data_IF_203699258527
#
_entry.id   IF_203699258527
#
_cell.length_a   1.000
_cell.length_b   1.000
_cell.length_c   1.000
_cell.angle_alpha   90.00
_cell.angle_beta   90.00
_cell.angle_gamma   90.00
#
_symmetry.space_group_name_H-M   'P 1'
#
loop_
_entity.id
_entity.type
_entity.pdbx_description
1 polymer ?
#
# COMPACT_ATOMS: atom_id res chain seq x y z
N UNK A 1 12.99 -15.44 28.25
CA UNK A 1 14.20 -14.19 27.62
C UNK A 1 15.26 -15.14 27.95
N UNK A 2 15.45 -16.43 27.78
CA UNK A 2 16.65 -16.99 27.78
C UNK A 2 17.85 -16.58 26.37
N UNK A 3 16.86 -16.08 25.53
CA UNK A 3 18.54 -15.48 24.21
C UNK A 3 18.70 -14.39 24.35
N UNK A 4 18.64 -13.43 25.72
CA UNK A 4 18.94 -11.86 25.57
C UNK A 4 19.90 -12.03 26.79
N UNK A 5 20.36 -13.41 27.56
CA UNK A 5 20.83 -12.84 28.90
C UNK A 5 22.63 -12.50 29.03
N UNK A 6 23.02 -12.29 27.43
CA UNK A 6 24.53 -11.64 26.83
C UNK A 6 24.61 -10.39 26.87
N UNK A 7 23.35 -9.68 26.60
CA UNK A 7 23.21 -8.69 25.40
C UNK A 7 23.03 -7.37 26.59
N UNK A 8 24.56 -6.34 26.20
CA UNK A 8 24.84 -5.20 27.14
C UNK A 8 23.92 -3.94 26.69
N UNK A 9 23.59 -3.80 25.67
CA UNK A 9 22.96 -2.71 24.97
C UNK A 9 21.86 -3.38 23.90
N UNK A 10 20.84 -2.87 23.69
CA UNK A 10 19.28 -3.48 22.82
C UNK A 10 19.17 -2.11 22.28
N UNK A 11 19.15 -2.39 21.03
CA UNK A 11 18.50 -1.72 20.14
C UNK A 11 16.43 -1.58 19.48
N UNK A 12 16.50 -0.69 19.79
CA UNK A 12 14.56 -1.21 20.01
C UNK A 12 13.60 0.31 18.63
N UNK A 13 13.07 -0.30 18.22
CA UNK A 13 11.69 1.00 17.77
C UNK A 13 11.69 1.74 18.07
N UNK A 14 10.86 2.61 18.37
CA UNK A 14 10.25 4.64 18.73
C UNK A 14 9.37 3.49 18.95
N UNK A 15 7.98 2.51 18.01
CA UNK A 15 6.99 2.12 18.25
C UNK A 15 6.52 1.06 19.31
N UNK A 16 8.06 0.79 20.10
CA UNK A 16 7.82 -0.09 21.01
C UNK A 16 6.60 0.06 22.22
N UNK A 17 5.82 -0.76 22.10
CA UNK A 17 4.91 -0.56 23.65
C UNK A 17 5.99 -0.19 24.68
N UNK A 18 4.73 0.54 25.69
CA UNK A 18 5.65 0.78 26.88
C UNK A 18 5.84 -0.21 27.85
N UNK A 19 4.54 -1.07 27.63
CA UNK A 19 4.90 -2.36 28.10
C UNK A 19 5.84 -3.30 28.47
N UNK A 20 6.05 -3.21 27.47
CA UNK A 20 7.66 -4.57 26.67
C UNK A 20 8.72 -3.52 26.82
N UNK A 21 8.94 -2.03 27.07
CA UNK A 21 9.89 -1.44 27.35
C UNK A 21 10.06 -1.76 28.94
N UNK A 22 9.50 -1.83 29.56
CA UNK A 22 9.47 -1.59 30.83
C UNK A 22 9.94 -2.81 31.39
N UNK A 23 9.60 -4.24 30.82
CA UNK A 23 10.40 -5.81 30.73
C UNK A 23 11.63 -5.96 30.70
N UNK A 24 12.31 -4.95 29.63
CA UNK A 24 13.67 -4.72 28.90
C UNK A 24 14.39 -3.38 29.74
N UNK A 25 13.98 -2.98 30.23
CA UNK A 25 14.75 -1.71 30.88
C UNK A 25 16.31 -1.87 31.59
N UNK A 26 16.44 -2.81 32.05
CA UNK A 26 17.52 -4.10 32.54
C UNK A 26 18.81 -3.79 31.68
N UNK A 27 18.23 -3.94 30.19
CA UNK A 27 19.08 -4.25 28.97
C UNK A 27 19.57 -2.91 28.25
N UNK A 28 19.22 -1.81 29.31
CA UNK A 28 19.93 -0.50 28.48
C UNK A 28 19.04 -0.19 27.08
N UNK A 29 17.98 -0.70 26.83
CA UNK A 29 17.29 -0.13 25.68
C UNK A 29 17.83 1.18 25.00
N UNK A 30 18.10 1.36 24.03
CA UNK A 30 18.16 2.37 22.77
C UNK A 30 17.43 2.29 21.82
N UNK A 31 16.56 3.54 21.76
CA UNK A 31 15.67 4.00 20.57
C UNK A 31 16.34 4.22 19.78
N UNK A 32 16.70 3.35 18.46
CA UNK A 32 16.78 4.01 17.19
C UNK A 32 15.74 3.81 15.97
N UNK A 33 15.42 4.70 15.04
CA UNK A 33 14.86 4.59 14.16
C UNK A 33 15.17 3.71 13.07
N UNK A 34 15.50 2.86 13.07
CA UNK A 34 16.12 1.73 12.39
C UNK A 34 15.31 1.37 11.36
N UNK A 35 14.34 0.98 11.19
CA UNK A 35 12.96 0.73 10.53
C UNK A 35 12.39 1.72 9.47
N UNK A 36 12.13 2.72 10.23
CA UNK A 36 12.24 3.96 9.76
C UNK A 36 13.00 4.76 8.47
N UNK A 37 14.34 4.24 8.94
CA UNK A 37 15.53 5.06 7.79
C UNK A 37 15.12 4.07 6.57
N UNK A 38 15.49 2.43 7.00
CA UNK A 38 15.24 2.07 5.66
C UNK A 38 13.77 1.77 5.00
N UNK A 39 12.80 2.24 5.36
CA UNK A 39 11.41 2.34 4.58
C UNK A 39 11.54 3.41 3.75
N UNK A 40 12.78 4.85 3.94
CA UNK A 40 12.91 5.73 3.50
C UNK A 40 12.78 5.23 1.82
N UNK A 41 13.72 4.27 1.97
CA UNK A 41 14.30 3.96 -0.03
C UNK A 41 13.48 2.71 -0.10
N UNK A 42 12.51 2.58 -1.58
CA UNK A 42 11.50 1.37 -1.48
C UNK A 42 12.85 1.06 -2.64
N UNK A 43 12.42 -0.36 -2.54
CA UNK A 43 13.24 -1.48 -3.40
C UNK A 43 11.67 -1.53 -4.56
N UNK A 44 12.72 -1.75 -5.87
CA UNK A 44 11.72 -2.01 -7.34
C UNK A 44 10.48 -2.93 -7.32
N UNK A 45 10.82 -3.71 -6.32
CA UNK A 45 9.56 -4.16 -5.89
C UNK A 45 8.18 -3.97 -5.24
N UNK A 46 8.48 -3.23 -4.05
CA UNK A 46 7.83 -2.11 -3.03
C UNK A 46 7.15 -1.13 -4.31
N UNK A 47 7.89 -0.38 -5.01
CA UNK A 47 7.45 0.65 -5.74
C UNK A 47 6.54 -0.19 -6.75
N UNK A 48 7.04 -1.54 -7.10
CA UNK A 48 5.75 -1.74 -8.53
C UNK A 48 4.46 -1.74 -7.47
N UNK A 49 4.03 -2.38 -6.43
CA UNK A 49 3.22 -2.71 -5.21
C UNK A 49 2.14 -1.51 -4.99
N UNK A 50 2.81 -0.28 -5.00
CA UNK A 50 3.11 0.61 -4.90
C UNK A 50 1.79 1.35 -5.95
N UNK A 51 2.69 1.04 -6.99
CA UNK A 51 2.16 1.45 -8.40
C UNK A 51 0.80 0.85 -8.06
N UNK A 52 0.52 -0.27 -8.30
CA UNK A 52 -0.30 -0.77 -8.31
C UNK A 52 -1.74 -0.49 -7.40
N UNK A 53 -1.44 -0.36 -6.11
CA UNK A 53 -2.51 -0.04 -5.01
C UNK A 53 -2.77 1.47 -5.35
N UNK A 54 -2.20 2.20 -6.20
CA UNK A 54 -1.78 3.54 -6.58
C UNK A 54 -3.09 3.62 -7.83
N UNK A 55 -3.18 2.87 -8.88
CA UNK A 55 -3.87 2.17 -9.51
C UNK A 55 -5.43 1.78 -9.45
N UNK A 56 -5.28 1.07 -8.15
CA UNK A 56 -6.97 0.75 -7.74
C UNK A 56 -7.44 2.06 -7.09
N UNK A 57 -6.63 3.01 -6.11
CA UNK A 57 -6.82 4.04 -5.83
C UNK A 57 -7.55 4.70 -7.05
N UNK A 58 -6.99 5.28 -8.00
CA UNK A 58 -7.54 5.98 -9.24
C UNK A 58 -8.74 5.44 -9.51
N UNK A 59 -8.74 4.46 -10.14
CA UNK A 59 -10.07 3.13 -10.00
C UNK A 59 -11.14 3.59 -9.03
N UNK A 60 -11.03 3.55 -7.85
CA UNK A 60 -11.71 4.36 -6.91
C UNK A 60 -12.51 5.37 -7.00
N UNK A 61 -11.41 6.52 -7.29
CA UNK A 61 -11.88 7.90 -7.41
C UNK A 61 -12.40 8.20 -8.94
N UNK A 62 -12.34 7.34 -9.33
CA UNK A 62 -13.32 7.30 -11.07
C UNK A 62 -14.47 6.79 -11.03
N UNK A 63 -15.28 5.71 -9.90
CA UNK A 63 -16.14 5.09 -9.69
C UNK A 63 -16.57 6.31 -9.06
N UNK A 64 -16.24 7.07 -7.51
CA UNK A 64 -16.50 7.68 -6.49
C UNK A 64 -17.61 9.03 -7.78
N UNK A 65 -16.39 9.38 -8.52
CA UNK A 65 -16.43 10.85 -9.05
C UNK A 65 -18.10 10.50 -10.04
N UNK A 66 -17.73 9.15 -10.92
CA UNK A 66 -19.15 8.87 -11.87
C UNK A 66 -20.48 8.90 -10.63
N UNK A 67 -20.91 9.00 -9.28
CA UNK A 67 -21.91 8.91 -8.77
C UNK A 67 -21.75 10.22 -7.81
N UNK A 68 -21.29 11.10 -7.95
CA UNK A 68 -20.74 12.35 -7.22
C UNK A 68 -21.58 13.34 -7.91
N UNK A 69 -22.86 13.34 -7.44
CA UNK A 69 -24.02 14.63 -7.86
C UNK A 69 -24.30 15.26 -6.55
N UNK A 70 -25.06 16.21 -6.43
CA UNK A 70 -25.71 17.15 -5.31
C UNK A 70 -27.02 16.19 -4.73
N UNK A 71 -26.49 16.50 -3.07
CA UNK A 71 -27.63 15.27 -2.30
C UNK A 71 -27.10 13.86 -2.60
N UNK A 72 -25.94 13.11 -3.16
CA UNK A 72 -25.74 11.63 -2.76
C UNK A 72 -25.19 11.90 -1.26
N UNK A 73 -24.76 10.65 -0.56
CA UNK A 73 -25.36 10.04 0.64
C UNK A 73 -23.79 9.64 0.92
N UNK A 74 -22.99 9.93 1.77
CA UNK A 74 -21.63 9.22 2.33
C UNK A 74 -21.71 7.68 2.03
N UNK A 75 -22.62 7.16 2.64
CA UNK A 75 -23.07 6.08 2.40
C UNK A 75 -22.96 5.16 1.24
N UNK A 76 -23.36 5.77 0.04
CA UNK A 76 -24.04 5.80 -1.33
C UNK A 76 -22.59 5.35 -1.75
N UNK A 77 -22.12 6.82 -1.89
CA UNK A 77 -20.09 6.57 -2.09
C UNK A 77 -19.14 5.87 -1.27
N UNK A 78 -19.34 5.47 -0.10
CA UNK A 78 -18.45 4.83 0.28
C UNK A 78 -18.68 3.04 -0.49
N UNK A 79 -19.93 2.71 -0.54
CA UNK A 79 -20.69 2.00 -1.27
C UNK A 79 -19.80 1.55 -2.56
N UNK A 80 -19.34 1.94 -3.56
CA UNK A 80 -18.84 2.15 -4.18
C UNK A 80 -16.89 1.38 -4.45
N UNK A 81 -16.76 1.42 -3.00
CA UNK A 81 -15.31 1.32 -2.54
C UNK A 81 -15.28 -0.93 -2.39
N UNK A 82 -16.66 -1.55 -2.29
CA UNK A 82 -16.75 -2.97 -2.11
C UNK A 82 -16.61 -3.39 -3.45
N UNK A 83 -16.76 -2.98 -4.66
CA UNK A 83 -16.47 -3.21 -5.87
C UNK A 83 -15.06 -3.37 -6.54
N UNK A 84 -14.13 -2.91 -5.71
CA UNK A 84 -12.83 -2.33 -5.98
C UNK A 84 -11.85 -3.50 -4.80
N UNK A 85 -12.58 -3.43 -3.15
CA UNK A 85 -12.02 -4.01 -2.45
C UNK A 85 -11.94 -5.69 -3.21
N UNK A 86 -13.56 -5.56 -3.22
CA UNK A 86 -13.74 -7.59 -4.10
C UNK A 86 -12.56 -7.83 -5.65
N UNK A 87 -12.31 -6.46 -5.78
CA UNK A 87 -11.03 -6.54 -7.17
C UNK A 87 -9.61 -7.09 -6.75
N UNK A 88 -9.13 -5.74 -5.99
CA UNK A 88 -8.22 -6.44 -4.89
C UNK A 88 -7.80 -7.81 -4.31
N UNK A 89 -9.14 -7.85 -3.62
CA UNK A 89 -8.92 -9.32 -2.89
C UNK A 89 -8.90 -10.63 -3.99
N UNK A 90 -9.42 -10.49 -5.29
CA UNK A 90 -9.46 -11.68 -6.02
C UNK A 90 -8.21 -11.31 -6.74
N UNK A 91 -7.41 -10.15 -7.46
CA UNK A 91 -6.24 -10.12 -7.97
C UNK A 91 -4.76 -10.04 -7.46
N UNK A 92 -4.96 -9.84 -6.10
CA UNK A 92 -3.47 -9.73 -5.33
C UNK A 92 -3.86 -11.22 -4.25
N UNK A 93 -2.64 -11.49 -3.54
CA UNK A 93 -2.43 -12.38 -1.98
C UNK A 93 -2.56 -10.95 -0.98
N UNK A 94 -3.67 -10.50 -1.20
CA UNK A 94 -3.65 -9.61 -0.41
C UNK A 94 -3.97 -10.21 1.55
N UNK A 95 -2.76 -10.18 2.22
CA UNK A 95 -2.45 -10.65 3.42
C UNK A 95 -3.01 -9.13 4.51
N UNK A 96 -4.03 -9.02 5.29
CA UNK A 96 -4.65 -7.94 6.05
C UNK A 96 -3.36 -7.85 7.33
N UNK A 97 -2.27 -8.42 7.75
CA UNK A 97 -1.11 -8.49 8.64
C UNK A 97 0.05 -8.02 8.52
N UNK A 98 0.48 -8.17 6.82
CA UNK A 98 1.27 -7.54 6.25
C UNK A 98 1.57 -6.03 6.51
N UNK A 99 2.81 -5.19 7.52
CA UNK A 99 3.02 -4.09 7.94
C UNK A 99 3.01 -3.23 6.72
N UNK A 100 2.64 -2.11 6.57
CA UNK A 100 2.78 -1.17 5.73
C UNK A 100 4.07 -0.67 4.95
N UNK A 101 5.14 -0.99 5.26
CA UNK A 101 6.64 -0.81 5.10
C UNK A 101 7.33 -1.85 4.89
N UNK A 102 6.59 -3.14 4.94
CA UNK A 102 6.85 -4.48 4.43
C UNK A 102 6.46 -5.06 3.83
N UNK A 103 5.98 -4.66 2.31
CA UNK A 103 5.24 -4.90 1.13
C UNK A 103 6.30 -6.14 0.30
N UNK A 104 6.52 -6.90 0.87
CA UNK A 104 7.05 -8.47 -0.09
C UNK A 104 6.37 -8.97 -0.67
N UNK A 105 6.73 -9.17 -1.98
CA UNK A 105 6.15 -9.71 -3.08
C UNK A 105 6.91 -10.82 -2.23
N UNK A 106 6.03 -12.40 -2.34
CA UNK A 106 6.56 -13.42 -2.05
C UNK A 106 7.07 -13.44 -3.41
N UNK A 107 8.87 -13.28 -3.05
CA UNK A 107 9.82 -13.57 -4.08
C UNK A 107 9.79 -15.06 -4.69
N UNK A 108 8.92 -15.65 -4.65
CA UNK A 108 8.97 -17.08 -5.13
C UNK A 108 8.22 -16.63 -6.51
N UNK A 109 7.07 -16.24 -7.09
CA UNK A 109 6.27 -16.49 -8.18
C UNK A 109 5.97 -15.20 -8.93
N UNK A 110 6.66 -13.95 -8.53
CA UNK A 110 6.60 -12.65 -9.22
C UNK A 110 6.87 -12.58 -10.23
N UNK A 111 6.18 -12.65 -11.78
CA UNK A 111 6.36 -12.13 -13.00
C UNK A 111 5.67 -10.94 -13.43
N UNK A 112 6.31 -9.80 -13.65
CA UNK A 112 5.48 -8.60 -14.16
C UNK A 112 4.29 -8.91 -15.28
N UNK A 113 3.29 -8.51 -15.01
CA UNK A 113 2.21 -8.81 -15.62
C UNK A 113 2.46 -7.27 -16.74
N UNK A 114 2.25 -8.40 -18.20
CA UNK A 114 2.71 -6.98 -19.11
C UNK A 114 1.81 -5.83 -19.54
N UNK A 115 2.80 -4.99 -19.48
CA UNK A 115 2.83 -3.72 -19.43
C UNK A 115 1.45 -3.40 -20.52
N UNK A 116 0.15 -2.99 -20.13
CA UNK A 116 -1.15 -2.56 -20.78
C UNK A 116 -0.32 -1.21 -21.37
N UNK A 117 0.40 -0.97 -22.80
CA UNK A 117 0.46 -0.44 -23.94
C UNK A 117 -1.15 0.47 -23.93
N UNK A 118 -1.34 1.61 -23.61
CA UNK A 118 -2.19 2.69 -23.62
C UNK A 118 -2.81 1.88 -25.50
N UNK A 119 -3.60 1.30 -25.75
CA UNK A 119 -4.18 0.93 -26.96
C UNK A 119 -4.74 2.47 -27.53
N UNK A 120 -3.96 3.09 -28.50
CA UNK A 120 -3.88 3.93 -29.46
C UNK A 120 -5.73 3.69 -29.98
N UNK A 121 -7.03 4.22 -29.37
CA UNK A 121 -8.31 4.24 -30.12
C UNK A 121 -8.48 5.68 -29.57
N UNK A 122 -8.61 6.88 -30.18
CA UNK A 122 -9.27 7.65 -30.88
C UNK A 122 -8.85 8.43 -31.68
N UNK A 123 -8.49 8.67 -33.11
CA UNK A 123 -8.30 9.11 -33.83
C UNK A 123 -9.82 10.22 -33.96
N UNK A 124 -9.23 11.49 -33.46
CA UNK A 124 -10.38 12.85 -33.48
C UNK A 124 -10.54 12.84 -34.88
N UNK A 125 -11.95 12.72 -35.61
CA UNK A 125 -11.97 13.25 -36.94
C UNK A 125 -12.61 14.87 -36.42
N UNK A 126 -12.17 15.65 -37.58
CA UNK A 126 -12.11 17.63 -37.55
C UNK A 126 -13.61 17.33 -37.80
N UNK A 127 -14.25 18.31 -36.98
CA UNK A 127 -15.88 18.82 -37.31
C UNK A 127 -15.98 19.17 -38.97
N UNK A 128 -16.91 18.68 -39.98
CA UNK A 128 -17.44 19.60 -40.96
C UNK A 128 -17.46 21.39 -41.15
N UNK A 129 -16.82 21.56 -41.74
CA UNK A 129 -17.18 23.12 -41.97
C UNK A 129 -18.36 23.39 -42.24
N UNK A 130 -19.57 24.10 -42.01
CA UNK A 130 -20.98 24.42 -42.41
C UNK A 130 -20.74 25.15 -43.53
N UNK A 131 -21.58 25.04 -44.51
CA UNK A 131 -21.29 26.03 -45.70
C UNK A 131 -21.84 27.54 -45.29
#
# INVERSE_FOLDING_TARGET
>A
MEMLENIKTLGIEPSLPQEVFLQIKSLQPQTLPLVETLCLIKSPSEMAMIRQAAHYADLGMEKILAVAYDGVSEIEIFSQNRAIQMKIIKETDFDPSTPTCSLQPDLRDWEPSPTVSPKSKNALKPDPILP
#
